data_IF_390634794395
#
_entry.id   IF_390634794395
#
_cell.length_a   1.000
_cell.length_b   1.000
_cell.length_c   1.000
_cell.angle_alpha   90.00
_cell.angle_beta   90.00
_cell.angle_gamma   90.00
#
_symmetry.space_group_name_H-M   'P 1'
#
loop_
_entity.id
_entity.type
_entity.pdbx_description
1 polymer ?
#
# COMPACT_ATOMS: atom_id res chain seq x y z
N UNK A 1 -44.72 -66.60 -0.67
CA UNK A 1 -43.74 -65.38 -1.21
C UNK A 1 -44.40 -64.51 -1.38
N UNK A 2 -43.99 -63.38 -0.94
CA UNK A 2 -44.20 -62.07 -0.83
C UNK A 2 -42.91 -60.79 -1.33
N UNK A 3 -42.70 -60.44 -2.30
CA UNK A 3 -41.99 -60.18 -2.72
C UNK A 3 -41.81 -58.41 -2.04
N UNK A 4 -41.18 -58.13 -1.55
CA UNK A 4 -41.02 -56.32 -1.13
C UNK A 4 -39.69 -55.92 -2.19
N UNK A 5 -40.39 -55.03 -2.65
CA UNK A 5 -39.83 -54.36 -3.76
C UNK A 5 -39.18 -52.89 -2.59
N UNK A 6 -37.64 -53.14 -2.05
CA UNK A 6 -37.17 -51.97 -1.56
C UNK A 6 -36.69 -50.52 -2.42
N UNK A 7 -37.38 -49.59 -2.80
CA UNK A 7 -36.80 -48.32 -3.24
C UNK A 7 -35.45 -47.87 -2.52
N UNK A 8 -34.43 -48.11 -2.79
CA UNK A 8 -33.00 -47.06 -2.59
C UNK A 8 -33.47 -45.95 -3.63
N UNK A 9 -33.32 -44.55 -2.30
CA UNK A 9 -33.45 -43.09 -2.27
C UNK A 9 -32.08 -42.87 -2.60
N UNK A 10 -31.29 -42.65 -4.36
CA UNK A 10 -30.21 -42.39 -3.95
C UNK A 10 -30.09 -41.06 -3.97
N UNK A 11 -29.67 -40.26 -2.33
CA UNK A 11 -29.65 -39.08 -2.57
C UNK A 11 -29.06 -38.65 -3.14
N UNK A 12 -28.88 -37.86 -4.37
CA UNK A 12 -27.61 -37.10 -5.00
C UNK A 12 -26.93 -36.24 -4.24
N UNK A 13 -26.09 -36.36 -3.75
CA UNK A 13 -25.33 -34.89 -3.11
C UNK A 13 -24.99 -33.96 -4.24
N UNK A 14 -25.63 -33.01 -4.30
CA UNK A 14 -25.38 -31.71 -5.17
C UNK A 14 -24.73 -31.05 -4.58
N UNK A 15 -23.36 -31.64 -5.07
CA UNK A 15 -21.91 -30.74 -5.06
C UNK A 15 -22.23 -29.36 -5.54
N UNK A 16 -22.85 -28.42 -4.17
CA UNK A 16 -22.88 -27.24 -5.12
C UNK A 16 -21.45 -26.66 -4.66
N UNK A 17 -21.23 -26.06 -6.19
CA UNK A 17 -19.47 -26.09 -6.01
C UNK A 17 -19.96 -24.20 -5.97
N UNK A 18 -20.11 -23.80 -5.06
CA UNK A 18 -19.76 -22.02 -4.21
C UNK A 18 -18.54 -21.77 -5.69
N UNK A 19 -18.71 -20.85 -6.73
CA UNK A 19 -17.76 -20.51 -7.54
C UNK A 19 -17.09 -19.53 -6.30
N UNK A 20 -15.97 -20.28 -5.77
CA UNK A 20 -15.05 -19.52 -4.92
C UNK A 20 -14.38 -17.91 -5.80
N UNK A 21 -14.82 -16.66 -5.23
CA UNK A 21 -14.70 -15.21 -4.88
C UNK A 21 -12.92 -15.30 -5.53
N UNK A 22 -12.82 -13.91 -6.40
CA UNK A 22 -11.28 -14.14 -6.76
C UNK A 22 -10.52 -13.42 -5.17
N UNK A 23 -9.48 -14.52 -5.25
CA UNK A 23 -8.82 -14.14 -4.16
C UNK A 23 -7.79 -12.91 -4.45
N UNK A 24 -7.31 -13.23 -5.72
CA UNK A 24 -6.28 -12.33 -6.32
C UNK A 24 -5.76 -12.37 -7.82
N UNK A 25 -5.82 -11.12 -8.24
CA UNK A 25 -5.18 -11.18 -9.40
C UNK A 25 -3.91 -10.17 -9.83
N UNK A 26 -2.89 -11.38 -9.87
CA UNK A 26 -1.44 -10.74 -9.23
C UNK A 26 -0.87 -10.25 -10.38
N UNK A 27 -0.90 -10.77 -11.62
CA UNK A 27 -0.46 -10.54 -12.99
C UNK A 27 -1.35 -9.60 -13.39
N UNK A 28 -2.51 -9.13 -13.09
CA UNK A 28 -2.92 -7.53 -13.93
C UNK A 28 -4.15 -8.20 -15.02
N UNK A 29 -4.42 -9.11 -15.18
CA UNK A 29 -4.89 -9.41 -16.90
C UNK A 29 -6.28 -9.98 -16.51
N UNK A 30 -7.04 -9.29 -14.76
CA UNK A 30 -8.22 -9.74 -14.69
C UNK A 30 -8.98 -11.02 -14.90
N UNK A 31 -7.77 -12.22 -14.76
CA UNK A 31 -8.21 -13.31 -14.26
C UNK A 31 -7.67 -13.37 -13.10
N UNK A 32 -8.46 -14.55 -12.05
CA UNK A 32 -7.35 -14.84 -11.15
C UNK A 32 -6.33 -15.52 -11.30
N UNK A 33 -5.19 -15.35 -10.16
CA UNK A 33 -4.17 -16.10 -9.83
C UNK A 33 -4.49 -17.20 -8.41
N UNK A 34 -5.20 -18.19 -8.02
CA UNK A 34 -4.76 -18.69 -7.22
C UNK A 34 -3.54 -19.09 -6.46
N UNK A 35 -3.35 -18.67 -5.05
CA UNK A 35 -1.81 -19.08 -4.49
C UNK A 35 -2.07 -20.09 -3.43
N UNK A 36 -1.43 -20.66 -2.81
CA UNK A 36 -1.25 -21.34 -1.53
C UNK A 36 0.79 -20.76 -0.84
N UNK A 37 0.14 -21.15 0.25
CA UNK A 37 1.73 -20.84 1.58
C UNK A 37 1.69 -22.10 2.51
N UNK A 38 2.66 -22.89 2.32
CA UNK A 38 2.57 -24.34 2.90
C UNK A 38 4.43 -23.69 3.86
N UNK A 39 4.38 -24.36 5.20
CA UNK A 39 5.65 -24.54 5.27
C UNK A 39 6.45 -25.05 5.07
N UNK A 40 8.27 -25.37 4.71
CA UNK A 40 8.55 -26.32 4.20
C UNK A 40 9.42 -26.78 5.40
N UNK A 41 9.62 -26.65 6.23
CA UNK A 41 10.37 -27.00 7.36
C UNK A 41 9.31 -27.23 9.01
N UNK A 42 9.31 -28.48 9.43
CA UNK A 42 8.27 -28.40 10.76
C UNK A 42 8.55 -27.01 11.93
N UNK A 43 10.14 -26.26 11.98
CA UNK A 43 9.58 -25.33 12.91
C UNK A 43 8.82 -24.45 12.00
N UNK A 44 8.40 -24.18 11.28
CA UNK A 44 7.67 -23.02 10.23
C UNK A 44 8.24 -21.72 9.74
N UNK A 45 9.65 -21.81 9.98
CA UNK A 45 11.12 -20.72 9.56
C UNK A 45 10.86 -20.21 8.19
N UNK A 46 10.81 -21.13 7.33
CA UNK A 46 10.65 -20.88 5.56
C UNK A 46 9.42 -21.58 5.14
N UNK A 47 8.58 -20.84 4.35
CA UNK A 47 6.99 -21.12 3.33
C UNK A 47 7.31 -21.14 2.05
N UNK A 48 7.22 -21.75 1.64
CA UNK A 48 6.80 -22.23 0.04
C UNK A 48 5.82 -21.39 -0.02
N UNK A 49 5.49 -20.42 -0.95
CA UNK A 49 4.45 -19.68 -1.65
C UNK A 49 4.63 -20.28 -3.13
N UNK A 50 3.29 -21.12 -3.55
CA UNK A 50 2.68 -21.28 -5.08
C UNK A 50 1.92 -21.06 -5.86
N UNK A 51 2.18 -19.76 -6.67
CA UNK A 51 1.14 -19.13 -7.52
C UNK A 51 0.75 -20.13 -9.26
N UNK A 52 -0.47 -20.09 -8.86
CA UNK A 52 -1.29 -20.69 -10.20
C UNK A 52 -1.45 -19.57 -11.00
N UNK A 53 -0.68 -19.42 -12.10
CA UNK A 53 -0.53 -18.12 -12.96
C UNK A 53 -2.55 -18.42 -13.99
N UNK A 54 -3.73 -17.81 -13.74
CA UNK A 54 -5.31 -17.74 -14.21
C UNK A 54 -4.67 -17.89 -15.39
N UNK A 55 -6.11 -18.78 -15.99
CA UNK A 55 -6.29 -19.07 -17.43
C UNK A 55 -4.93 -19.86 -18.13
N UNK A 56 -4.10 -20.29 -17.17
CA UNK A 56 -2.85 -21.15 -17.57
C UNK A 56 -2.83 -22.50 -16.69
N UNK A 57 -2.22 -23.40 -17.60
CA UNK A 57 -1.40 -24.43 -16.43
C UNK A 57 -0.42 -24.32 -15.94
N UNK A 58 0.40 -23.23 -15.69
CA UNK A 58 1.39 -22.70 -15.19
C UNK A 58 1.41 -22.95 -13.80
N UNK A 59 2.73 -22.26 -12.84
CA UNK A 59 3.03 -22.62 -11.70
C UNK A 59 3.88 -22.03 -10.99
N UNK A 60 4.29 -21.02 -10.66
CA UNK A 60 5.70 -20.37 -10.18
C UNK A 60 5.58 -20.52 -8.50
N UNK A 61 6.66 -21.19 -7.99
CA UNK A 61 6.47 -20.71 -6.54
C UNK A 61 8.34 -20.21 -6.26
N UNK A 62 7.91 -19.68 -4.84
CA UNK A 62 9.56 -19.47 -4.55
C UNK A 62 9.27 -19.45 -3.31
N UNK A 63 10.87 -20.02 -2.02
CA UNK A 63 11.09 -20.01 -0.48
C UNK A 63 10.87 -19.29 0.15
N UNK A 64 10.32 -18.64 1.04
CA UNK A 64 10.69 -17.08 2.03
C UNK A 64 10.46 -17.71 3.36
N UNK A 65 11.07 -17.14 4.31
CA UNK A 65 11.15 -16.26 5.78
C UNK A 65 9.62 -15.33 6.11
N UNK A 66 9.15 -15.61 6.10
CA UNK A 66 7.55 -14.71 6.29
C UNK A 66 6.99 -14.24 7.59
N UNK A 67 7.64 -15.54 8.52
CA UNK A 67 7.16 -14.97 9.73
C UNK A 67 5.37 -15.03 9.94
N UNK A 68 4.88 -14.23 10.71
CA UNK A 68 3.24 -13.98 10.53
C UNK A 68 3.24 -13.27 9.37
N UNK A 69 3.75 -13.19 8.24
CA UNK A 69 3.38 -12.72 7.25
C UNK A 69 2.84 -13.41 6.06
N UNK A 70 2.90 -12.34 4.86
CA UNK A 70 2.27 -13.26 4.02
C UNK A 70 1.91 -12.63 2.53
N UNK A 71 1.30 -13.07 1.52
CA UNK A 71 1.08 -12.18 0.43
C UNK A 71 -0.46 -11.07 0.33
N UNK A 72 0.76 -10.29 -0.41
CA UNK A 72 -0.68 -9.26 -0.35
C UNK A 72 -0.64 -8.72 -1.70
N UNK A 73 -1.78 -8.64 -2.33
CA UNK A 73 -2.06 -7.95 -3.74
C UNK A 73 -1.44 -6.56 -3.76
N UNK A 74 -0.81 -6.04 -5.06
CA UNK A 74 -0.43 -4.83 -5.12
C UNK A 74 -1.37 -3.64 -5.20
N UNK A 75 -0.59 -2.70 -4.88
CA UNK A 75 -1.18 -1.33 -5.52
C UNK A 75 -1.13 -0.50 -6.34
N UNK A 76 -0.55 -1.19 -7.31
CA UNK A 76 -0.44 -0.96 -8.99
C UNK A 76 -0.62 -2.49 -9.48
N UNK A 77 -1.58 -1.71 -10.75
CA UNK A 77 -2.12 -3.71 -11.41
C UNK A 77 -0.35 -4.37 -11.59
N UNK A 78 -0.71 -5.97 -11.94
CA UNK A 78 0.11 -6.62 -11.89
C UNK A 78 1.20 -6.90 -10.73
N UNK A 79 1.16 -6.47 -9.47
CA UNK A 79 2.00 -6.54 -8.78
C UNK A 79 1.44 -6.88 -7.13
N UNK A 80 2.36 -7.78 -6.57
CA UNK A 80 2.48 -7.82 -5.06
C UNK A 80 3.68 -7.97 -4.54
N UNK A 81 2.98 -8.14 -3.26
CA UNK A 81 4.08 -7.67 -1.88
C UNK A 81 4.52 -8.93 -1.36
N UNK A 82 5.96 -9.26 -0.75
CA UNK A 82 5.85 -10.32 0.49
C UNK A 82 6.30 -9.36 1.61
N UNK A 83 5.93 -9.25 3.19
CA UNK A 83 6.44 -9.01 4.31
C UNK A 83 7.18 -10.43 4.85
N UNK A 84 8.57 -10.36 4.75
CA UNK A 84 9.82 -11.07 5.11
C UNK A 84 9.98 -10.90 6.46
N UNK A 85 10.62 -11.84 7.32
CA UNK A 85 10.76 -12.15 8.80
C UNK A 85 9.84 -11.06 9.69
N UNK A 86 8.23 -11.29 8.99
CA UNK A 86 7.37 -10.40 9.90
C UNK A 86 6.59 -11.16 11.20
N UNK A 87 7.50 -10.38 12.54
CA UNK A 87 6.40 -10.98 13.49
C UNK A 87 5.48 -10.05 13.82
N UNK A 88 4.18 -9.75 14.54
CA UNK A 88 3.25 -9.09 14.52
C UNK A 88 3.97 -7.63 15.65
N UNK A 89 4.88 -7.65 16.68
CA UNK A 89 5.72 -6.93 17.31
C UNK A 89 6.70 -6.60 17.06
N UNK A 90 7.78 -6.67 16.01
CA UNK A 90 8.39 -6.51 15.54
C UNK A 90 8.75 -5.18 14.75
N UNK A 91 8.79 -3.90 14.87
CA UNK A 91 8.85 -2.59 14.90
C UNK A 91 9.74 -2.18 13.27
N UNK A 92 10.83 -3.42 13.26
CA UNK A 92 11.73 -3.85 11.58
C UNK A 92 10.45 -4.13 10.64
N UNK A 93 10.50 -3.70 9.49
CA UNK A 93 9.80 -4.29 8.73
C UNK A 93 11.03 -4.74 7.09
N UNK A 94 10.75 -5.33 6.93
CA UNK A 94 11.43 -5.72 5.32
C UNK A 94 10.45 -6.37 4.50
N UNK A 95 10.42 -5.74 3.12
CA UNK A 95 9.13 -6.32 1.94
C UNK A 95 10.27 -6.63 0.94
N UNK A 96 9.59 -7.69 0.02
CA UNK A 96 9.86 -7.82 -1.16
C UNK A 96 8.45 -7.14 -1.88
N UNK A 97 8.67 -6.69 -3.24
CA UNK A 97 7.49 -6.75 -4.13
C UNK A 97 8.31 -6.62 -5.79
N UNK A 98 7.15 -7.52 -6.18
CA UNK A 98 7.01 -8.45 -7.00
C UNK A 98 6.12 -7.69 -8.41
N UNK A 99 6.58 -7.79 -9.76
CA UNK A 99 5.82 -7.42 -10.74
C UNK A 99 5.92 -8.43 -11.95
N UNK A 100 4.68 -8.29 -12.28
CA UNK A 100 4.59 -9.76 -13.55
C UNK A 100 5.62 -8.94 -14.79
N UNK A 101 5.89 -10.23 -15.28
CA UNK A 101 7.00 -9.76 -16.52
C UNK A 101 6.12 -10.83 -17.48
N UNK A 102 5.29 -10.58 -18.52
CA UNK A 102 4.79 -11.27 -19.66
C UNK A 102 5.64 -12.01 -20.23
N UNK A 103 6.94 -11.85 -20.57
CA UNK A 103 7.79 -12.25 -21.54
C UNK A 103 8.23 -13.64 -21.06
N UNK A 104 8.78 -13.42 -19.50
CA UNK A 104 8.88 -14.64 -18.83
C UNK A 104 7.92 -15.33 -18.28
N UNK A 105 6.68 -14.95 -18.33
CA UNK A 105 5.45 -15.66 -17.97
C UNK A 105 6.17 -15.85 -15.78
N UNK A 106 6.60 -15.06 -15.31
CA UNK A 106 6.97 -14.78 -14.15
C UNK A 106 6.76 -13.64 -13.41
N UNK A 107 7.21 -13.81 -12.39
CA UNK A 107 7.31 -11.99 -11.72
C UNK A 107 8.47 -11.91 -11.77
N UNK A 108 9.34 -10.13 -11.51
CA UNK A 108 10.51 -9.94 -11.39
C UNK A 108 10.65 -9.40 -10.18
N UNK A 109 11.32 -9.14 -9.37
CA UNK A 109 11.50 -8.69 -7.57
C UNK A 109 11.82 -7.26 -8.49
N UNK A 110 11.59 -6.27 -8.17
CA UNK A 110 11.80 -4.47 -8.90
C UNK A 110 11.65 -3.89 -7.32
N UNK A 111 11.72 -4.21 -6.41
CA UNK A 111 11.56 -3.58 -4.85
C UNK A 111 12.03 -4.13 -3.65
N UNK A 112 12.97 -3.64 -3.05
CA UNK A 112 13.35 -4.12 -1.42
C UNK A 112 12.83 -2.93 -0.61
N UNK A 113 12.28 -2.68 0.03
CA UNK A 113 12.00 -2.07 1.02
C UNK A 113 11.96 -2.49 2.60
N UNK A 114 12.82 -1.51 3.16
CA UNK A 114 13.25 -1.35 4.87
C UNK A 114 12.34 -0.47 5.56
N UNK A 115 11.91 -0.75 6.60
CA UNK A 115 11.34 0.54 7.64
C UNK A 115 10.88 0.65 8.53
N UNK A 116 11.31 1.45 9.70
CA UNK A 116 10.39 1.22 10.78
C UNK A 116 9.24 1.73 11.17
N UNK A 117 8.26 0.87 12.31
CA UNK A 117 7.08 1.58 12.67
C UNK A 117 6.77 1.36 14.16
N UNK A 118 7.39 2.43 14.52
CA UNK A 118 7.46 2.54 16.40
C UNK A 118 5.86 2.05 17.07
N UNK A 119 5.24 2.67 16.55
CA UNK A 119 3.88 2.24 17.01
C UNK A 119 3.15 0.64 17.05
N UNK A 120 3.88 0.19 16.58
CA UNK A 120 4.06 -1.80 16.41
C UNK A 120 4.59 -2.35 17.71
N UNK A 121 5.56 -1.51 18.35
CA UNK A 121 6.52 -1.80 19.88
C UNK A 121 5.11 -2.46 20.67
N UNK A 122 5.61 -3.51 21.16
CA UNK A 122 4.71 -4.60 22.26
C UNK A 122 3.92 -3.68 23.37
N UNK A 123 4.54 -2.63 24.11
CA UNK A 123 4.19 -1.40 24.89
C UNK A 123 3.03 -0.38 24.21
N UNK A 124 2.65 -0.44 23.31
CA UNK A 124 1.74 0.32 22.28
C UNK A 124 0.38 -0.54 22.35
N UNK A 125 1.02 -2.22 21.50
CA UNK A 125 -0.06 -3.19 21.25
C UNK A 125 -0.67 -3.67 22.25
N UNK A 126 0.30 -4.24 23.79
CA UNK A 126 -0.46 -5.38 24.12
C UNK A 126 -0.63 -4.62 25.84
N UNK A 127 0.03 -3.95 26.36
CA UNK A 127 -0.03 -2.50 27.55
C UNK A 127 -1.47 -1.87 27.55
N UNK A 128 -1.58 -1.45 26.67
CA UNK A 128 -3.06 -0.62 26.30
C UNK A 128 -2.23 0.85 26.08
N UNK A 129 -1.29 1.19 26.48
CA UNK A 129 -0.78 2.43 25.99
C UNK A 129 -1.13 3.24 25.00
N UNK A 130 -1.33 4.11 24.72
CA UNK A 130 -1.34 5.23 23.51
C UNK A 130 -0.33 5.14 23.05
N UNK A 131 0.48 4.88 21.88
CA UNK A 131 1.05 5.86 21.36
C UNK A 131 1.35 7.29 21.29
N UNK A 132 2.44 7.71 21.30
CA UNK A 132 2.51 9.37 21.18
C UNK A 132 2.24 9.31 19.30
N UNK A 133 1.65 10.19 18.68
CA UNK A 133 1.33 10.33 17.68
C UNK A 133 2.70 10.52 16.63
N UNK A 134 3.58 11.09 17.22
CA UNK A 134 4.83 11.05 16.23
C UNK A 134 5.50 9.54 15.55
N UNK A 135 4.86 8.72 16.81
CA UNK A 135 5.37 7.02 17.03
C UNK A 135 4.65 6.55 15.82
N UNK A 136 3.39 7.08 15.63
CA UNK A 136 2.39 6.41 14.09
C UNK A 136 3.11 7.05 12.75
N UNK A 137 4.34 7.83 12.79
CA UNK A 137 4.86 7.40 11.22
C UNK A 137 6.10 6.48 11.17
N UNK A 138 5.77 6.44 10.00
CA UNK A 138 6.82 5.20 9.55
C UNK A 138 8.61 6.02 9.54
N UNK A 139 9.13 5.24 9.84
CA UNK A 139 10.69 6.35 9.89
C UNK A 139 11.68 5.20 9.33
N UNK A 140 13.03 5.51 9.02
CA UNK A 140 13.94 5.06 8.91
C UNK A 140 14.26 4.34 6.63
N UNK A 141 13.15 4.66 6.38
CA UNK A 141 12.77 4.17 4.90
C UNK A 141 14.13 4.25 4.17
N UNK A 142 14.64 2.60 4.02
CA UNK A 142 15.55 2.20 2.90
C UNK A 142 14.82 1.52 1.58
N UNK A 143 14.83 2.02 0.73
CA UNK A 143 14.05 1.32 -0.52
C UNK A 143 14.93 1.87 -1.37
N UNK A 144 15.23 0.59 -1.95
CA UNK A 144 15.99 -0.09 -3.18
C UNK A 144 15.56 -0.53 -4.13
N UNK A 145 15.14 -0.05 -5.16
CA UNK A 145 14.78 -0.42 -6.69
C UNK A 145 15.50 -1.37 -7.24
N UNK A 146 15.59 -2.40 -7.69
CA UNK A 146 16.23 -3.34 -8.11
C UNK A 146 16.60 -3.68 -9.74
N UNK A 147 17.22 -3.73 -10.20
CA UNK A 147 17.83 -4.26 -11.08
C UNK A 147 17.23 -5.59 -11.96
N UNK A 148 16.51 -5.80 -13.19
CA UNK A 148 16.18 -6.50 -14.00
C UNK A 148 17.00 -7.67 -13.81
N UNK A 149 16.46 -8.54 -13.49
CA UNK A 149 15.55 -9.40 -13.89
C UNK A 149 15.18 -11.08 -12.92
N UNK A 150 15.84 -10.85 -11.82
CA UNK A 150 15.29 -11.63 -10.56
C UNK A 150 14.00 -12.04 -10.53
N UNK A 151 14.27 -13.14 -10.55
CA UNK A 151 12.44 -13.89 -10.79
C UNK A 151 12.09 -14.14 -9.87
N UNK A 152 10.73 -14.26 -9.24
CA UNK A 152 10.28 -14.88 -8.38
C UNK A 152 10.41 -16.59 -8.00
N UNK A 153 10.52 -16.86 -8.96
CA UNK A 153 10.60 -18.64 -9.57
C UNK A 153 12.24 -18.85 -8.76
N UNK A 154 12.94 -18.19 -8.91
CA UNK A 154 14.56 -18.34 -8.42
C UNK A 154 14.80 -18.24 -6.98
N UNK A 155 13.88 -17.81 -6.07
CA UNK A 155 13.51 -17.84 -5.01
C UNK A 155 13.07 -19.32 -4.05
N UNK A 156 12.86 -20.10 -5.22
CA UNK A 156 13.00 -21.79 -5.03
C UNK A 156 14.11 -22.08 -4.61
N UNK A 157 15.07 -21.87 -4.84
CA UNK A 157 16.45 -21.97 -4.95
C UNK A 157 17.78 -21.67 -3.74
N UNK A 158 18.72 -20.91 -3.99
CA UNK A 158 19.70 -20.51 -2.96
C UNK A 158 19.67 -19.86 -2.89
N UNK A 159 18.10 -18.60 -3.27
CA UNK A 159 17.87 -17.46 -3.57
C UNK A 159 19.52 -16.55 -3.88
N UNK A 160 18.42 -15.78 -5.32
CA UNK A 160 18.97 -14.90 -6.23
C UNK A 160 20.08 -13.83 -5.98
N UNK A 161 20.78 -13.66 -6.40
CA UNK A 161 21.76 -12.21 -6.22
C UNK A 161 21.24 -11.38 -6.76
N UNK A 162 20.87 -10.39 -6.42
CA UNK A 162 20.13 -9.11 -7.34
C UNK A 162 21.19 -7.99 -7.09
N UNK A 163 20.91 -7.17 -8.40
CA UNK A 163 21.73 -5.67 -8.15
C UNK A 163 20.57 -5.03 -7.87
N UNK A 164 21.40 -3.70 -7.79
CA UNK A 164 20.66 -2.68 -7.47
C UNK A 164 20.41 -1.63 -8.73
N UNK A 165 19.39 -0.60 -8.64
CA UNK A 165 19.49 0.62 -10.06
C UNK A 165 20.16 1.37 -9.37
N UNK A 166 20.69 2.35 -10.38
CA UNK A 166 21.32 3.68 -9.95
C UNK A 166 20.25 4.46 -9.17
N UNK A 167 20.62 5.77 -8.74
CA UNK A 167 19.57 7.09 -7.70
C UNK A 167 18.59 7.74 -9.46
N UNK A 168 19.87 7.66 -10.39
CA UNK A 168 18.69 8.28 -11.81
C UNK A 168 17.75 6.98 -11.90
N UNK A 169 17.94 6.02 -12.56
CA UNK A 169 17.38 4.91 -12.69
C UNK A 169 16.44 4.73 -12.14
N UNK A 170 16.10 4.61 -10.60
CA UNK A 170 15.66 4.66 -9.50
C UNK A 170 14.47 5.72 -9.84
N UNK A 171 14.35 7.32 -9.48
CA UNK A 171 13.78 8.39 -9.60
C UNK A 171 13.08 7.86 -10.84
N UNK A 172 13.55 7.42 -11.92
CA UNK A 172 13.00 7.06 -13.68
C UNK A 172 11.44 6.41 -12.82
N UNK A 173 11.93 4.81 -12.75
CA UNK A 173 11.07 4.36 -12.60
C UNK A 173 9.68 4.41 -10.97
N UNK A 174 10.25 5.27 -10.46
CA UNK A 174 8.77 5.84 -9.57
C UNK A 174 8.11 6.95 -10.12
N UNK A 175 8.97 7.46 -11.07
CA UNK A 175 7.99 8.18 -11.94
C UNK A 175 7.25 7.43 -12.76
N UNK A 176 7.67 6.62 -13.49
CA UNK A 176 6.53 5.94 -14.00
C UNK A 176 5.00 4.62 -13.26
N UNK A 177 5.61 4.65 -11.98
CA UNK A 177 4.81 4.26 -11.02
C UNK A 177 4.05 5.46 -11.01
N UNK A 178 4.53 6.69 -10.36
CA UNK A 178 3.33 7.91 -10.45
C UNK A 178 2.40 8.22 -11.56
N UNK A 179 2.94 7.81 -13.10
CA UNK A 179 2.55 7.88 -14.02
C UNK A 179 0.65 7.25 -13.79
N UNK A 180 0.62 5.80 -13.44
CA UNK A 180 -0.34 5.17 -13.34
C UNK A 180 -1.26 6.25 -12.40
N UNK A 181 -0.75 6.08 -10.96
CA UNK A 181 -1.53 7.28 -9.77
C UNK A 181 -2.14 8.56 -10.70
N UNK A 182 -1.53 9.02 -11.70
CA UNK A 182 -2.08 10.73 -12.08
C UNK A 182 -2.86 9.85 -13.19
N UNK A 183 -2.76 8.76 -13.92
CA UNK A 183 -4.42 8.93 -15.02
C UNK A 183 -5.36 8.20 -14.36
N UNK A 184 -5.29 7.73 -12.69
CA UNK A 184 -6.55 7.28 -12.15
C UNK A 184 -6.73 8.57 -10.76
N UNK A 185 -5.94 9.62 -10.54
CA UNK A 185 -6.28 10.74 -10.02
C UNK A 185 -7.65 11.31 -10.02
N UNK A 186 -7.87 11.65 -11.32
CA UNK A 186 -8.89 12.60 -11.83
C UNK A 186 -10.63 11.34 -11.21
N UNK A 187 -10.10 10.29 -10.55
CA UNK A 187 -11.66 9.58 -10.58
C UNK A 187 -11.73 10.11 -8.73
N UNK A 188 -10.86 10.53 -8.11
CA UNK A 188 -10.93 11.25 -6.86
C UNK A 188 -11.02 10.53 -5.90
N UNK A 189 -11.17 10.72 -4.53
CA UNK A 189 -11.17 10.07 -2.94
C UNK A 189 -12.33 9.15 -2.98
N UNK A 190 -13.32 8.81 -3.84
CA UNK A 190 -13.54 7.43 -4.03
C UNK A 190 -13.10 6.39 -5.34
N UNK A 191 -12.04 7.03 -6.02
CA UNK A 191 -11.47 6.33 -7.07
C UNK A 191 -10.71 4.92 -6.49
N UNK A 192 -10.53 4.14 -7.78
CA UNK A 192 -9.80 2.94 -7.88
C UNK A 192 -8.15 2.88 -6.47
N UNK A 193 -7.78 4.15 -6.92
CA UNK A 193 -6.35 4.17 -6.04
C UNK A 193 -7.18 4.18 -4.56
N UNK A 194 -8.21 4.23 -4.34
CA UNK A 194 -8.46 4.24 -2.68
C UNK A 194 -9.82 3.30 -2.03
N UNK A 195 -10.24 2.61 -3.14
CA UNK A 195 -11.25 1.63 -3.07
C UNK A 195 -11.21 0.65 -3.86
N UNK A 196 -11.23 -0.17 -3.70
CA UNK A 196 -11.86 -1.75 -4.00
C UNK A 196 -12.75 -1.93 -3.92
N UNK A 197 -12.80 -3.61 -4.49
CA UNK A 197 -14.40 -4.49 -4.18
C UNK A 197 -13.77 -5.57 -3.28
N UNK A 198 -14.90 -6.10 -1.97
CA UNK A 198 -14.51 -7.56 -2.08
C UNK A 198 -15.23 -8.46 -2.47
N UNK A 199 -15.11 -9.58 -2.39
CA UNK A 199 -16.19 -10.78 -2.63
C UNK A 199 -17.42 -10.32 -2.61
N UNK A 200 -17.87 -9.83 -1.83
CA UNK A 200 -19.63 -9.89 -1.78
C UNK A 200 -19.61 -8.46 -2.56
N UNK A 201 -19.23 -7.73 -3.11
CA UNK A 201 -19.17 -6.89 -4.06
C UNK A 201 -19.08 -5.73 -3.25
N UNK A 202 -19.23 -5.42 -2.19
CA UNK A 202 -18.63 -4.09 -1.00
C UNK A 202 -17.58 -3.34 -1.39
N UNK A 203 -17.61 -1.84 -1.93
CA UNK A 203 -16.29 -1.13 -1.67
C UNK A 203 -15.75 -1.06 -0.19
N UNK A 204 -14.46 -1.49 -0.09
CA UNK A 204 -13.86 -1.32 0.81
C UNK A 204 -12.43 -0.67 0.52
N UNK A 205 -11.65 -0.19 1.48
CA UNK A 205 -10.31 0.59 1.32
C UNK A 205 -9.39 -0.21 0.74
N UNK A 206 -8.58 0.92 0.01
CA UNK A 206 -7.51 -0.03 -0.27
C UNK A 206 -6.11 -0.01 1.04
N UNK A 207 -5.32 -0.95 1.09
CA UNK A 207 -3.95 -0.58 1.63
C UNK A 207 -3.20 0.13 0.76
N UNK A 208 -2.42 1.04 1.61
CA UNK A 208 -1.70 1.92 0.64
C UNK A 208 -0.47 1.52 0.81
N UNK A 209 0.62 1.72 -0.33
CA UNK A 209 2.00 1.46 0.27
C UNK A 209 2.97 2.68 0.89
N UNK A 210 3.02 2.23 2.16
CA UNK A 210 4.02 3.39 2.81
C UNK A 210 5.05 3.95 2.31
N UNK A 211 5.56 2.89 1.57
CA UNK A 211 6.81 2.83 1.09
C UNK A 211 7.14 3.45 -0.59
N UNK A 212 5.43 3.30 -1.02
CA UNK A 212 5.51 3.87 -2.40
C UNK A 212 5.35 5.31 -1.85
N UNK A 213 4.22 5.78 -0.83
CA UNK A 213 4.19 7.25 -0.36
C UNK A 213 5.47 7.95 -0.29
N UNK A 214 6.82 7.35 0.47
CA UNK A 214 7.76 7.26 0.81
C UNK A 214 8.71 8.27 -0.49
N UNK A 215 8.36 6.98 -1.20
CA UNK A 215 8.87 6.76 -2.53
C UNK A 215 8.38 8.61 -3.47
N UNK A 216 6.95 8.63 -3.42
CA UNK A 216 7.06 9.96 -3.83
C UNK A 216 7.39 11.37 -3.78
N UNK A 217 7.80 10.53 -2.20
CA UNK A 217 8.41 12.28 -1.61
C UNK A 217 10.01 13.08 -2.88
N UNK A 218 10.56 11.79 -3.24
CA UNK A 218 11.66 11.89 -3.95
C UNK A 218 11.60 12.16 -5.02
N UNK A 219 10.40 12.38 -5.90
CA UNK A 219 10.39 12.72 -7.08
C UNK A 219 9.22 13.77 -6.97
N UNK A 220 8.93 14.95 -6.34
CA UNK A 220 8.20 16.10 -6.37
C UNK A 220 9.05 17.46 -6.67
N UNK A 221 8.87 17.64 -7.88
CA UNK A 221 9.30 18.97 -8.56
C UNK A 221 8.21 20.14 -9.44
N UNK A 222 8.53 20.62 -10.46
CA UNK A 222 7.20 21.94 -10.52
C UNK A 222 6.44 21.14 -11.04
N UNK A 223 6.83 20.30 -12.52
CA UNK A 223 5.52 19.70 -12.97
C UNK A 223 4.76 18.46 -12.32
N UNK A 224 5.21 18.39 -11.14
CA UNK A 224 4.34 16.95 -10.55
C UNK A 224 3.72 17.50 -8.89
N UNK A 225 4.29 18.64 -8.55
CA UNK A 225 3.95 18.91 -6.95
C UNK A 225 2.42 18.93 -6.84
N UNK A 226 1.48 19.74 -8.34
CA UNK A 226 -0.19 19.56 -8.07
C UNK A 226 -0.46 18.33 -8.12
N UNK A 227 -0.23 17.43 -8.63
CA UNK A 227 -0.68 16.08 -8.72
C UNK A 227 -0.51 15.27 -7.52
N UNK A 228 0.90 15.62 -6.69
CA UNK A 228 1.03 14.97 -5.69
C UNK A 228 0.20 15.57 -4.70
N UNK A 229 -0.06 16.61 -4.56
CA UNK A 229 -0.63 17.41 -3.61
C UNK A 229 -2.08 16.78 -3.03
N UNK A 230 -2.90 16.75 -4.73
CA UNK A 230 -3.99 15.87 -4.71
C UNK A 230 -4.26 14.66 -4.60
N UNK A 231 -2.79 14.04 -5.00
CA UNK A 231 -2.93 12.70 -4.24
C UNK A 231 -2.69 12.65 -2.11
N UNK A 232 -2.17 13.17 -1.67
CA UNK A 232 -1.83 13.75 -0.51
C UNK A 232 -3.54 13.88 0.25
N UNK A 233 -3.84 14.89 -0.83
CA UNK A 233 -5.67 15.44 -0.16
C UNK A 233 -6.22 14.50 0.24
N UNK A 234 -6.56 13.41 -1.36
CA UNK A 234 -7.19 11.93 -1.38
C UNK A 234 -6.72 11.03 -0.28
N UNK A 235 -5.47 10.86 0.26
CA UNK A 235 -5.08 10.01 1.73
C UNK A 235 -6.13 10.94 2.50
N UNK A 236 -5.59 11.86 2.95
CA UNK A 236 -5.95 12.83 4.25
C UNK A 236 -7.79 12.66 4.02
N UNK A 237 -8.55 12.56 3.35
CA UNK A 237 -9.89 12.53 2.70
C UNK A 237 -10.81 10.60 3.33
N UNK A 238 -9.33 10.18 2.82
CA UNK A 238 -9.78 8.53 3.44
C UNK A 238 -9.55 8.28 4.49
N UNK A 239 -8.62 9.07 5.14
CA UNK A 239 -8.51 8.90 6.61
C UNK A 239 -7.36 8.13 7.38
N UNK A 240 -6.33 8.16 5.98
CA UNK A 240 -4.64 7.53 5.08
C UNK A 240 -3.99 9.00 6.07
N UNK A 241 -4.04 9.64 7.56
CA UNK A 241 -4.02 11.00 7.93
C UNK A 241 -2.61 11.27 7.52
N UNK A 242 -1.61 9.25 8.40
CA UNK A 242 -0.18 9.62 8.73
C UNK A 242 0.62 9.91 7.60
N UNK A 243 -0.08 9.00 5.77
CA UNK A 243 0.87 9.07 4.78
C UNK A 243 0.38 9.96 4.08
N UNK A 244 -0.70 10.70 4.70
CA UNK A 244 -1.29 11.82 3.72
C UNK A 244 -0.21 13.19 4.02
N UNK A 245 0.14 13.48 5.26
CA UNK A 245 1.30 14.12 6.16
C UNK A 245 2.67 14.66 5.83
N UNK A 246 2.85 12.87 6.11
CA UNK A 246 4.06 12.34 5.43
C UNK A 246 4.43 13.32 3.99
N UNK A 247 3.63 12.86 2.50
CA UNK A 247 3.75 13.01 1.89
C UNK A 247 4.02 14.94 1.84
N UNK A 248 2.77 15.41 2.42
CA UNK A 248 2.17 17.23 2.20
C UNK A 248 2.91 17.40 3.13
N UNK A 249 3.78 17.29 4.08
CA UNK A 249 4.98 17.68 4.43
C UNK A 249 6.22 18.08 3.83
N UNK A 250 6.94 16.83 2.76
CA UNK A 250 8.05 16.97 2.28
C UNK A 250 7.15 17.87 1.10
N UNK A 251 6.21 18.30 0.47
CA UNK A 251 5.85 19.06 -0.58
C UNK A 251 6.00 20.75 0.12
N UNK A 252 5.29 20.77 1.16
CA UNK A 252 5.45 21.82 1.64
C UNK A 252 6.74 22.35 2.47
N UNK A 253 7.56 21.77 2.62
CA UNK A 253 9.07 22.26 2.78
C UNK A 253 9.97 22.38 1.77
N UNK A 254 9.40 21.90 0.29
CA UNK A 254 10.11 22.09 -0.89
C UNK A 254 9.48 23.32 -2.09
N UNK A 255 7.87 23.19 -1.43
CA UNK A 255 6.90 24.22 -1.95
C UNK A 255 6.42 25.21 -1.44
N UNK A 256 7.06 25.76 -0.25
CA UNK A 256 5.83 26.66 0.69
C UNK A 256 5.10 27.95 0.14
N UNK A 257 5.00 28.30 -0.97
CA UNK A 257 3.88 29.25 -1.56
C UNK A 257 2.85 28.45 -1.82
N UNK A 258 2.36 26.85 -2.21
CA UNK A 258 1.87 26.10 -2.50
C UNK A 258 0.74 26.51 -1.50
N UNK A 259 -0.30 27.38 -1.24
CA UNK A 259 -1.05 27.40 -0.61
C UNK A 259 -2.27 26.31 0.02
N UNK A 260 -2.51 25.67 -1.20
CA UNK A 260 -3.58 24.49 -1.55
C UNK A 260 -2.76 23.35 -0.18
N UNK A 261 -1.21 23.33 -0.17
CA UNK A 261 -0.20 22.00 0.23
C UNK A 261 -0.47 22.69 1.80
N UNK A 262 0.06 23.77 1.98
CA UNK A 262 -0.59 24.34 3.61
C UNK A 262 -1.66 23.90 4.37
N UNK A 263 -2.71 24.07 3.37
CA UNK A 263 -4.09 23.87 4.30
C UNK A 263 -4.37 22.22 4.24
N UNK A 264 -3.84 21.51 3.40
CA UNK A 264 -4.15 20.14 3.15
C UNK A 264 -3.08 19.33 4.66
N UNK A 265 -1.84 20.32 4.67
CA UNK A 265 -1.21 19.18 5.76
C UNK A 265 -1.91 19.75 7.02
N UNK A 266 -2.10 21.11 7.36
CA UNK A 266 -2.65 21.35 8.47
C UNK A 266 -4.28 20.69 9.02
N UNK A 267 -4.84 20.22 8.13
CA UNK A 267 -5.85 19.48 7.99
C UNK A 267 -5.82 18.04 8.32
N UNK A 268 -4.53 17.64 7.71
CA UNK A 268 -4.16 16.13 8.24
C UNK A 268 -3.42 16.22 9.66
N UNK A 269 -2.89 17.11 9.84
CA UNK A 269 -2.31 17.56 11.47
C UNK A 269 -3.45 17.43 12.20
N UNK A 270 -4.66 18.07 12.26
CA UNK A 270 -5.55 18.65 13.01
C UNK A 270 -6.42 17.07 13.13
N UNK A 271 -6.64 16.16 12.05
CA UNK A 271 -7.06 15.05 12.58
C UNK A 271 -6.39 13.93 13.16
N UNK A 272 -5.34 13.99 13.32
CA UNK A 272 -4.38 13.52 13.81
C UNK A 272 -4.46 13.93 15.51
N UNK A 273 -5.18 15.12 15.54
CA UNK A 273 -4.68 15.63 16.98
C UNK A 273 -3.59 16.87 17.38
N UNK A 274 -2.74 16.36 16.48
CA UNK A 274 -1.34 17.53 16.25
C UNK A 274 -1.62 19.16 16.43
N UNK A 275 -2.11 19.37 17.12
CA UNK A 275 -2.80 20.80 17.17
C UNK A 275 -1.47 21.61 17.30
N UNK A 276 -0.57 21.19 17.85
CA UNK A 276 0.50 22.75 18.21
C UNK A 276 1.15 22.57 16.66
N UNK A 277 1.30 21.76 15.93
CA UNK A 277 1.75 21.39 14.39
C UNK A 277 0.84 22.15 13.49
N UNK A 278 -0.34 21.92 13.47
CA UNK A 278 -1.48 22.28 12.61
C UNK A 278 -1.75 23.73 12.61
N UNK A 279 -1.68 24.52 13.94
CA UNK A 279 -2.43 25.90 14.17
C UNK A 279 -1.36 27.01 13.57
N UNK A 280 -0.26 26.62 13.79
CA UNK A 280 0.90 27.46 12.73
C UNK A 280 0.21 27.75 11.66
N UNK A 281 0.20 26.25 10.76
CA UNK A 281 -0.25 26.37 8.99
C UNK A 281 -1.39 26.63 8.51
N UNK A 282 -2.49 26.86 9.37
CA UNK A 282 -3.63 28.00 9.39
C UNK A 282 -3.38 29.11 9.44
N UNK A 283 -2.46 29.00 10.29
CA UNK A 283 -2.28 30.96 10.25
C UNK A 283 -1.59 31.46 9.14
N UNK A 284 -0.35 30.50 8.60
CA UNK A 284 0.69 30.87 7.11
C UNK A 284 -0.78 30.66 6.27
N UNK A 285 -1.49 29.82 6.18
CA UNK A 285 -2.42 29.41 5.05
C UNK A 285 -3.26 30.63 4.89
N UNK A 286 -4.06 31.73 6.27
CA UNK A 286 -4.75 32.63 5.92
C UNK A 286 -4.11 33.98 5.64
N UNK A 287 -2.76 33.80 6.30
CA UNK A 287 -1.77 35.26 5.67
C UNK A 287 -1.55 34.96 4.46
N UNK A 288 -0.91 33.72 3.62
CA UNK A 288 -0.90 33.85 2.09
C UNK A 288 -2.12 33.91 1.40
N UNK A 289 -3.47 33.33 1.53
CA UNK A 289 -4.73 33.60 1.21
C UNK A 289 -5.05 35.27 1.23
N UNK A 290 -5.01 36.41 1.99
CA UNK A 290 -5.11 37.64 2.80
C UNK A 290 -4.25 38.44 1.89
N UNK A 291 -3.03 38.04 1.92
CA UNK A 291 -2.15 38.38 0.75
C UNK A 291 -2.28 38.48 -0.64
N UNK A 292 -2.72 37.19 -1.22
CA UNK A 292 -3.42 37.09 -2.20
C UNK A 292 -4.88 37.45 -2.68
N UNK A 293 -5.34 38.67 -1.65
CA UNK A 293 -6.28 39.10 -2.48
C UNK A 293 -7.59 37.96 -2.17
N UNK A 294 -7.28 36.64 -1.70
CA UNK A 294 -8.39 35.37 -1.47
C UNK A 294 -9.07 35.40 0.02
N UNK A 295 -9.03 36.38 0.41
CA UNK A 295 -9.83 35.93 2.20
C UNK A 295 -11.19 35.71 2.09
N UNK A 296 -12.00 36.06 1.68
CA UNK A 296 -13.06 35.77 0.81
C UNK A 296 -13.24 33.56 0.43
N UNK A 297 -12.47 33.18 0.21
CA UNK A 297 -12.25 31.93 -0.15
C UNK A 297 -11.57 31.37 1.21
N UNK A 298 -11.55 31.62 2.25
CA UNK A 298 -10.84 31.05 3.65
C UNK A 298 -11.96 30.26 4.01
N UNK A 299 -11.64 28.99 4.03
CA UNK A 299 -12.98 27.85 5.06
C UNK A 299 -12.99 28.54 6.39
N UNK A 300 -14.29 28.37 6.93
CA UNK A 300 -14.29 28.65 7.96
C UNK A 300 -13.65 27.93 9.08
N UNK A 301 -13.58 26.42 8.95
CA UNK A 301 -12.85 25.38 9.50
C UNK A 301 -11.46 25.99 10.06
N UNK A 302 -10.62 26.76 8.96
CA UNK A 302 -9.47 26.86 8.94
C UNK A 302 -9.73 28.60 9.83
N UNK A 303 -10.52 29.29 9.55
CA UNK A 303 -10.36 30.46 10.47
C UNK A 303 -10.76 29.65 12.05
N UNK A 304 -11.67 29.21 12.24
CA UNK A 304 -12.24 28.94 13.27
C UNK A 304 -10.61 27.73 14.41
N UNK A 305 -9.87 27.26 13.68
CA UNK A 305 -8.54 26.25 14.06
C UNK A 305 -7.52 27.03 13.94
N UNK A 306 -7.37 28.41 13.69
CA UNK A 306 -6.21 29.34 13.63
C UNK A 306 -5.73 29.48 14.97
N UNK A 307 -6.52 29.52 16.06
CA UNK A 307 -6.26 29.95 17.36
C UNK A 307 -5.95 28.67 18.27
N UNK A 308 -6.22 28.06 17.62
CA UNK A 308 -5.92 26.43 18.38
C UNK A 308 -6.56 26.37 19.58
N UNK A 309 -8.65 26.88 19.39
CA UNK A 309 -9.65 26.78 20.35
C UNK A 309 -10.21 25.60 19.88
#
# INVERSE_FOLDING_TARGET
>A
MKVAVSFIFALMATAASANSSCEADLNGDGICDPYSVSPLEDDGTISRITIDIGGSNKSVSGNFELGDGGLSVGYLPGEFSLLLDFYTRNIDLTQYSFKWNSAQQDWVLYKKSTWVEPSRDEKYTLSGEKAPIELLFPQQFNVQRIACCTLFSQFSESGPNFSYLSDEAKLAEIRKDFKYILSKLPQGEKGELFYGIDDSGNKVRRNIPQELVYELTLIIADDNVGPLNDYGYYLYRNKNNVLAALLLREIHKKFPERVVATLNLADAYWDMGMKSDACPLYKEYIAQMTKNGKSGRIPQAAKSRENCN
#
